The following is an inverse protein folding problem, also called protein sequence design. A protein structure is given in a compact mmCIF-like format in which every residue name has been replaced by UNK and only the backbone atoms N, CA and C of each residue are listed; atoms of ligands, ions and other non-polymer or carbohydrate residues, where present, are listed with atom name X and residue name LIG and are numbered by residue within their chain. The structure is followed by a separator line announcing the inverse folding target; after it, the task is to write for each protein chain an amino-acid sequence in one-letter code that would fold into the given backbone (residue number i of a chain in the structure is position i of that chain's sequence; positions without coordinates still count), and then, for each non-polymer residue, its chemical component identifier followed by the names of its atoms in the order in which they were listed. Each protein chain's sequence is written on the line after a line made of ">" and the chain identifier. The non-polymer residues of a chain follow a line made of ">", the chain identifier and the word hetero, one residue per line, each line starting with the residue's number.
data_IF_311792260924
#
_entry.id   IF_311792260924
#
_cell.length_a   1.000
_cell.length_b   1.000
_cell.length_c   1.000
_cell.angle_alpha   90.00
_cell.angle_beta   90.00
_cell.angle_gamma   90.00
#
_symmetry.space_group_name_H-M   'P 1'
#
loop_
_entity.id
_entity.type
_entity.pdbx_description
1 polymer ?
#
# COMPACT_ATOMS: atom_id res chain seq x y z
N UNK A 1 19.92 -41.98 -28.83
CA UNK A 1 20.31 -40.55 -29.28
C UNK A 1 19.35 -39.77 -28.87
N UNK A 2 19.50 -38.96 -28.17
CA UNK A 2 18.72 -37.94 -27.22
C UNK A 2 17.36 -37.03 -27.99
N UNK A 3 16.50 -37.07 -27.28
CA UNK A 3 15.92 -35.74 -26.93
C UNK A 3 14.83 -35.63 -25.63
N UNK A 4 15.28 -35.20 -24.46
CA UNK A 4 14.17 -35.12 -23.39
C UNK A 4 14.33 -33.41 -23.42
N UNK A 5 12.89 -33.01 -23.79
CA UNK A 5 12.46 -31.37 -24.04
C UNK A 5 12.54 -30.52 -23.15
N UNK A 6 13.45 -29.91 -22.48
CA UNK A 6 13.18 -29.13 -21.24
C UNK A 6 12.56 -28.09 -21.77
N UNK A 7 11.20 -27.80 -20.64
CA UNK A 7 10.50 -26.63 -20.96
C UNK A 7 11.28 -25.48 -20.87
N UNK A 8 10.64 -24.40 -21.38
CA UNK A 8 11.82 -23.01 -20.92
C UNK A 8 11.11 -22.81 -19.84
N UNK A 9 12.38 -22.40 -19.01
CA UNK A 9 11.91 -21.75 -17.75
C UNK A 9 11.25 -20.35 -18.22
N UNK A 10 9.80 -20.10 -17.94
CA UNK A 10 9.30 -19.05 -17.96
C UNK A 10 10.44 -17.62 -17.24
N UNK A 11 10.67 -17.05 -18.50
CA UNK A 11 11.66 -16.31 -17.29
C UNK A 11 11.15 -15.47 -16.10
N UNK A 12 11.90 -15.01 -15.22
CA UNK A 12 11.39 -14.10 -14.30
C UNK A 12 10.67 -12.82 -14.31
N UNK A 13 9.19 -12.86 -14.61
CA UNK A 13 8.45 -11.62 -14.93
C UNK A 13 9.31 -10.50 -14.04
N UNK A 14 9.67 -9.44 -14.90
CA UNK A 14 10.18 -8.70 -14.46
C UNK A 14 9.46 -7.39 -13.86
N UNK A 15 9.61 -7.23 -12.31
CA UNK A 15 8.60 -6.46 -11.96
C UNK A 15 8.73 -4.80 -12.43
N UNK A 16 7.21 -4.43 -13.10
CA UNK A 16 6.99 -3.08 -13.42
C UNK A 16 6.61 -2.45 -12.06
N UNK A 17 6.35 -1.39 -12.06
CA UNK A 17 6.22 -0.28 -10.71
C UNK A 17 7.38 -0.52 -9.76
N UNK A 18 8.87 -0.18 -10.39
CA UNK A 18 9.82 0.07 -9.38
C UNK A 18 9.84 1.75 -8.93
N UNK A 19 9.99 2.43 -8.50
CA UNK A 19 9.54 3.95 -8.02
C UNK A 19 10.44 4.48 -8.40
N UNK A 20 10.82 5.75 -8.67
CA UNK A 20 12.01 6.34 -9.38
C UNK A 20 12.28 8.09 -8.11
N UNK A 21 10.80 8.29 -8.24
CA UNK A 21 10.93 9.55 -7.24
C UNK A 21 9.51 9.34 -6.79
N UNK A 22 9.33 9.43 -5.59
CA UNK A 22 7.71 9.42 -4.52
C UNK A 22 8.14 10.36 -3.23
N UNK A 23 7.63 11.53 -3.85
CA UNK A 23 7.78 12.83 -2.61
C UNK A 23 6.87 12.06 -1.99
N UNK A 24 6.82 12.32 -0.43
CA UNK A 24 5.70 12.26 0.16
C UNK A 24 4.35 13.56 -0.26
N UNK A 25 3.68 13.63 0.59
CA UNK A 25 2.21 14.45 0.66
C UNK A 25 2.50 15.23 1.64
N UNK A 26 2.70 16.59 1.69
CA UNK A 26 2.57 17.56 2.76
C UNK A 26 1.77 17.59 3.92
N UNK A 27 1.70 17.42 5.03
CA UNK A 27 0.64 17.71 5.80
C UNK A 27 0.17 19.40 6.31
N UNK A 28 -0.76 19.23 5.48
CA UNK A 28 -1.28 20.36 5.64
C UNK A 28 -1.36 21.53 6.72
N UNK A 29 -0.60 22.49 6.79
CA UNK A 29 -0.54 23.50 8.46
C UNK A 29 -1.52 23.77 8.95
N UNK A 30 -2.68 24.00 8.42
CA UNK A 30 -3.78 24.21 9.53
C UNK A 30 -4.67 23.18 9.84
N UNK A 31 -4.24 21.97 9.19
CA UNK A 31 -4.59 20.78 10.19
C UNK A 31 -3.41 20.25 11.07
N UNK A 32 -2.56 20.68 11.30
CA UNK A 32 -1.26 20.39 12.21
C UNK A 32 -1.77 21.27 12.96
N UNK A 33 -1.98 22.88 13.12
CA UNK A 33 -2.20 23.63 13.89
C UNK A 33 -3.85 22.85 15.08
N UNK A 34 -4.62 23.08 14.34
CA UNK A 34 -5.59 22.02 14.69
C UNK A 34 -5.87 20.27 15.28
N UNK A 35 -4.44 20.10 15.21
CA UNK A 35 -4.26 18.77 14.90
C UNK A 35 -4.99 17.70 15.09
N UNK A 36 -5.38 17.48 13.69
CA UNK A 36 -6.39 17.47 12.85
C UNK A 36 -5.63 16.06 12.06
N UNK A 37 -5.93 14.66 12.22
CA UNK A 37 -5.05 13.42 11.80
C UNK A 37 -6.23 12.95 10.83
N UNK A 38 -5.88 12.26 9.81
CA UNK A 38 -6.92 11.89 9.05
C UNK A 38 -5.99 11.03 7.89
N UNK A 39 -7.01 9.85 7.05
CA UNK A 39 -6.40 9.09 5.82
C UNK A 39 -6.87 9.59 4.32
N UNK A 40 -6.43 9.65 3.46
CA UNK A 40 -6.93 9.04 2.23
C UNK A 40 -6.50 8.14 1.62
N UNK A 41 -7.40 7.56 0.67
CA UNK A 41 -7.21 6.42 -0.18
C UNK A 41 -7.23 6.99 -2.02
N UNK A 42 -6.22 7.18 -2.16
CA UNK A 42 -5.68 7.38 -3.82
C UNK A 42 -5.20 6.43 -4.67
N UNK A 43 -6.27 6.74 -5.89
CA UNK A 43 -6.12 5.67 -7.41
C UNK A 43 -4.87 6.47 -8.06
N UNK A 44 -4.43 5.60 -8.54
CA UNK A 44 -3.20 6.47 -9.83
C UNK A 44 -3.53 5.74 -11.05
N UNK A 45 -3.20 5.83 -11.71
CA UNK A 45 -3.29 5.84 -13.19
C UNK A 45 -1.53 6.00 -14.10
N UNK A 46 -1.04 4.87 -14.02
CA UNK A 46 0.29 5.19 -14.40
C UNK A 46 0.77 4.16 -15.85
N UNK A 47 1.32 4.92 -16.51
CA UNK A 47 1.67 4.62 -18.34
C UNK A 47 2.62 3.68 -17.86
N UNK A 48 3.00 2.70 -19.01
CA UNK A 48 3.93 2.21 -19.43
C UNK A 48 5.46 3.10 -19.28
N UNK A 49 5.46 4.37 -19.81
CA UNK A 49 6.81 5.14 -19.71
C UNK A 49 7.10 5.41 -18.27
N UNK A 50 6.40 5.28 -17.18
CA UNK A 50 6.63 5.30 -15.88
C UNK A 50 6.23 6.58 -15.58
N UNK A 51 4.89 7.44 -16.27
CA UNK A 51 4.34 8.84 -15.52
C UNK A 51 3.32 8.16 -15.13
N UNK A 52 2.87 9.03 -13.98
CA UNK A 52 1.42 8.88 -13.34
C UNK A 52 0.61 10.28 -14.55
N UNK A 53 -0.57 9.51 -14.74
CA UNK A 53 -1.35 10.08 -15.68
C UNK A 53 -2.21 10.60 -15.19
N UNK A 54 -2.47 10.16 -14.00
CA UNK A 54 -3.94 10.64 -13.14
C UNK A 54 -3.84 10.04 -11.64
N UNK A 55 -4.16 10.65 -11.01
CA UNK A 55 -4.29 10.60 -9.38
C UNK A 55 -5.56 11.28 -9.17
N UNK A 56 -6.77 10.43 -8.13
CA UNK A 56 -7.78 10.95 -7.58
C UNK A 56 -7.62 9.97 -6.06
N UNK A 57 -8.03 10.98 -5.09
CA UNK A 57 -8.52 10.63 -4.31
C UNK A 57 -10.31 10.18 -4.31
N UNK A 58 -10.15 8.87 -3.70
CA UNK A 58 -11.49 7.68 -3.81
C UNK A 58 -11.70 7.53 -2.36
N UNK A 59 -11.38 8.10 -1.42
CA UNK A 59 -11.52 8.05 0.34
C UNK A 59 -11.34 9.47 0.61
N UNK A 60 -11.24 10.05 1.41
CA UNK A 60 -10.90 11.26 2.09
C UNK A 60 -11.28 11.88 3.39
N UNK A 61 -11.33 12.01 4.55
CA UNK A 61 -11.16 12.48 5.73
C UNK A 61 -11.67 13.68 5.72
N UNK A 62 -10.66 14.20 5.16
CA UNK A 62 -10.56 15.88 5.16
C UNK A 62 -9.94 16.48 3.24
N UNK A 63 -11.13 17.84 2.45
CA UNK A 63 -10.24 17.76 1.52
C UNK A 63 -8.96 18.37 1.40
N UNK A 64 -8.54 19.25 2.36
CA UNK A 64 -6.91 20.12 2.23
C UNK A 64 -6.14 18.30 2.31
N UNK A 65 -6.61 17.38 3.02
CA UNK A 65 -5.91 16.17 3.07
C UNK A 65 -5.90 15.30 1.34
N UNK A 66 -6.90 15.71 0.91
CA UNK A 66 -7.04 14.84 -0.55
C UNK A 66 -6.34 15.92 -1.46
N UNK A 67 -5.94 17.19 -1.82
CA UNK A 67 -5.64 17.93 -2.67
C UNK A 67 -4.17 17.85 -2.21
N UNK A 68 -3.39 17.57 -0.85
CA UNK A 68 -2.11 17.22 -0.70
C UNK A 68 -1.47 16.22 -1.25
N UNK A 69 -2.34 14.79 -1.47
CA UNK A 69 -2.21 14.00 -1.74
C UNK A 69 -2.14 13.86 -3.14
N UNK A 70 -3.24 13.96 -3.42
CA UNK A 70 -3.12 14.34 -5.16
C UNK A 70 -1.68 15.31 -6.16
N UNK A 71 -1.34 16.32 -5.03
CA UNK A 71 -0.59 16.94 -5.73
C UNK A 71 1.00 16.54 -5.75
N UNK A 72 1.45 15.73 -4.49
CA UNK A 72 1.83 15.05 -4.25
C UNK A 72 2.09 13.79 -4.82
N UNK A 73 1.26 12.68 -5.22
CA UNK A 73 1.48 11.74 -5.70
C UNK A 73 0.94 11.69 -7.58
N UNK A 74 1.14 13.22 -8.28
CA UNK A 74 0.99 13.16 -9.58
C UNK A 74 2.80 13.05 -9.85
N UNK A 75 3.42 14.04 -8.80
CA UNK A 75 4.57 13.88 -8.93
C UNK A 75 5.33 12.91 -9.39
N UNK A 76 5.04 11.59 -9.44
CA UNK A 76 5.44 10.10 -8.63
C UNK A 76 6.00 9.67 -10.11
N UNK A 77 7.22 9.03 -9.89
CA UNK A 77 7.88 8.42 -11.35
C UNK A 77 7.97 7.19 -11.04
N UNK A 78 7.97 6.42 -11.68
CA UNK A 78 8.48 4.80 -11.84
C UNK A 78 9.74 4.83 -13.53
N UNK A 79 10.06 3.76 -13.03
CA UNK A 79 11.10 3.33 -14.07
C UNK A 79 10.33 2.64 -14.88
N UNK A 80 10.39 3.50 -16.70
CA UNK A 80 9.63 3.00 -17.58
C UNK A 80 9.92 1.18 -18.03
N UNK A 81 8.51 0.84 -18.32
CA UNK A 81 8.74 -0.71 -18.76
C UNK A 81 7.76 -1.27 -19.93
N UNK A 82 8.21 -0.17 -21.06
CA UNK A 82 8.20 -0.13 -22.34
C UNK A 82 8.47 -1.25 -23.16
N UNK A 83 8.17 -2.06 -24.05
CA UNK A 83 8.61 -3.20 -24.01
C UNK A 83 8.56 -4.87 -23.19
N UNK A 84 8.33 -4.49 -22.05
CA UNK A 84 8.43 -5.92 -21.23
C UNK A 84 7.51 -6.60 -21.63
N UNK A 85 7.21 -8.03 -21.96
CA UNK A 85 6.37 -9.01 -22.33
C UNK A 85 5.33 -9.07 -21.53
N UNK A 86 4.13 -8.90 -21.45
CA UNK A 86 3.15 -9.20 -20.89
C UNK A 86 2.87 -7.80 -19.94
N UNK A 87 3.75 -7.45 -20.11
CA UNK A 87 3.35 -5.70 -18.79
C UNK A 87 2.44 -4.90 -19.84
N UNK A 88 0.76 -4.28 -19.10
CA UNK A 88 0.18 -3.30 -19.82
C UNK A 88 0.75 -2.28 -19.84
N UNK A 89 0.15 -1.61 -20.95
CA UNK A 89 0.77 -0.46 -20.99
C UNK A 89 0.33 1.01 -20.41
N UNK A 90 -0.83 0.44 -19.52
CA UNK A 90 -1.49 1.35 -18.34
C UNK A 90 -1.45 0.59 -17.03
N UNK A 91 -1.21 0.66 -16.06
CA UNK A 91 -1.82 -0.01 -14.38
C UNK A 91 -2.54 1.21 -13.55
N UNK A 92 -3.29 0.50 -13.05
CA UNK A 92 -3.93 1.06 -11.83
C UNK A 92 -3.25 0.61 -10.12
N UNK A 93 -3.33 1.26 -9.43
CA UNK A 93 -2.82 1.17 -8.21
C UNK A 93 -3.75 1.85 -6.89
N UNK A 94 -3.86 1.81 -6.00
CA UNK A 94 -4.36 2.37 -4.89
C UNK A 94 -3.49 2.17 -3.49
N UNK A 95 -3.14 3.53 -2.94
CA UNK A 95 -2.20 3.77 -2.39
C UNK A 95 -2.94 4.57 -0.74
N UNK A 96 -2.55 4.18 -0.34
CA UNK A 96 -3.34 4.64 1.22
C UNK A 96 -2.61 5.68 2.00
N UNK A 97 -2.66 7.09 2.15
CA UNK A 97 -1.69 7.93 3.10
C UNK A 97 -2.38 8.49 4.33
N UNK A 98 -1.61 8.08 5.12
CA UNK A 98 -1.92 8.44 6.82
C UNK A 98 -1.33 9.41 7.26
N UNK A 99 -2.18 10.84 8.23
CA UNK A 99 -1.86 11.68 8.58
C UNK A 99 -1.67 11.71 10.22
N UNK A 100 -0.83 11.42 10.66
CA UNK A 100 -0.55 11.34 12.37
C UNK A 100 -0.48 9.83 12.31
N UNK A 101 0.51 9.07 11.59
CA UNK A 101 1.00 7.42 11.71
C UNK A 101 0.75 6.89 13.01
N UNK A 102 0.86 7.58 14.03
CA UNK A 102 0.38 6.79 15.63
C UNK A 102 -1.14 6.41 15.85
N UNK A 103 -2.06 6.93 15.01
CA UNK A 103 -3.45 7.08 15.20
C UNK A 103 -3.74 8.58 15.35
N UNK A 104 -5.45 8.46 15.63
CA UNK A 104 -5.91 9.86 15.95
C UNK A 104 -5.75 9.87 17.30
N UNK A 105 -5.37 9.25 18.85
CA UNK A 105 -5.02 9.60 20.01
C UNK A 105 -4.14 10.37 20.38
N UNK A 106 -2.69 9.77 19.51
CA UNK A 106 -1.70 10.69 19.82
C UNK A 106 -0.95 11.81 18.53
N UNK A 107 -1.79 13.04 18.75
CA UNK A 107 -1.59 13.96 17.41
C UNK A 107 0.32 14.23 17.19
N UNK A 108 0.45 13.54 15.88
CA UNK A 108 2.22 13.55 15.24
C UNK A 108 1.69 14.05 13.66
N UNK A 109 2.64 14.49 13.25
CA UNK A 109 2.97 15.40 12.31
C UNK A 109 3.35 14.28 10.97
N UNK A 110 4.36 12.99 11.33
CA UNK A 110 4.55 11.74 10.23
C UNK A 110 3.29 11.42 9.77
N UNK A 111 4.01 11.58 8.54
CA UNK A 111 2.81 11.32 7.07
C UNK A 111 3.23 9.61 6.41
N UNK A 112 2.54 8.56 6.68
CA UNK A 112 2.71 7.61 6.21
C UNK A 112 2.22 7.35 4.70
N UNK A 113 3.14 6.64 3.65
CA UNK A 113 2.31 6.39 2.51
C UNK A 113 2.57 4.67 2.04
N UNK A 114 1.49 4.19 1.48
CA UNK A 114 1.65 3.13 1.19
C UNK A 114 1.52 2.13 1.90
N UNK A 115 0.56 0.98 1.94
CA UNK A 115 0.19 -0.39 2.23
C UNK A 115 1.31 -0.67 3.34
N UNK A 116 2.34 -1.13 3.34
CA UNK A 116 3.31 -2.03 3.48
C UNK A 116 3.70 -1.20 4.92
N UNK A 117 3.93 0.51 5.00
CA UNK A 117 4.32 1.22 5.22
C UNK A 117 3.45 2.07 6.93
N UNK A 118 2.22 1.33 6.91
CA UNK A 118 1.54 1.83 7.72
C UNK A 118 1.68 1.19 9.19
N UNK A 119 2.13 2.43 9.71
CA UNK A 119 2.67 1.73 11.43
C UNK A 119 2.06 0.79 11.81
N UNK A 120 2.20 0.57 12.59
CA UNK A 120 2.19 -0.52 13.46
C UNK A 120 1.41 -0.25 15.12
N UNK A 121 1.37 1.16 15.06
CA UNK A 121 0.52 1.91 16.00
C UNK A 121 -1.02 2.26 15.67
N UNK A 122 -0.58 2.44 14.49
CA UNK A 122 -1.98 2.65 13.60
C UNK A 122 -2.93 1.84 13.23
N UNK A 123 -2.22 0.74 13.18
CA UNK A 123 -3.31 -0.85 13.02
C UNK A 123 -3.83 -0.93 14.22
N UNK A 124 -3.07 -0.91 15.06
CA UNK A 124 -3.49 -0.82 16.84
C UNK A 124 -4.50 -0.20 17.04
N UNK A 125 -4.53 1.29 16.62
CA UNK A 125 -5.64 1.98 16.86
C UNK A 125 -7.04 1.45 16.40
N UNK A 126 -6.84 1.21 14.98
CA UNK A 126 -7.82 0.56 13.91
C UNK A 126 -8.60 -0.81 14.61
N UNK A 127 -7.58 -1.17 14.90
CA UNK A 127 -8.00 -2.44 15.75
C UNK A 127 -9.15 -2.66 17.18
N UNK A 128 -8.13 -1.74 17.59
CA UNK A 128 -9.13 -1.25 19.20
C UNK A 128 -10.48 -0.48 18.84
N UNK A 129 -10.67 0.45 17.94
CA UNK A 129 -11.46 1.17 17.43
C UNK A 129 -12.35 0.04 17.00
N UNK A 130 -12.27 -0.40 16.10
CA UNK A 130 -13.26 -1.57 15.60
C UNK A 130 -13.56 -3.01 16.16
N UNK A 131 -12.93 -3.35 17.03
CA UNK A 131 -13.21 -3.92 18.65
C UNK A 131 -14.49 -3.44 19.51
N UNK A 132 -14.43 -1.98 19.64
CA UNK A 132 -15.22 -1.10 20.29
C UNK A 132 -16.65 -1.15 19.52
N UNK A 133 -16.43 -0.48 18.51
CA UNK A 133 -17.60 -0.73 17.41
C UNK A 133 -18.48 -1.38 17.06
N UNK A 134 -17.87 -2.79 16.57
CA UNK A 134 -18.14 -3.68 16.26
C UNK A 134 -17.87 -4.93 15.82
N UNK A 135 -17.70 -5.95 17.87
CA UNK A 135 -17.18 -6.65 18.43
C UNK A 135 -17.30 -7.91 17.86
N UNK A 136 -18.06 -8.19 17.10
CA UNK A 136 -18.35 -9.52 16.44
C UNK A 136 -18.02 -9.54 14.90
N UNK A 137 -17.74 -8.06 14.29
CA UNK A 137 -16.77 -8.00 13.00
C UNK A 137 -16.06 -8.79 12.81
N UNK A 138 -15.32 -9.44 11.77
CA UNK A 138 -13.83 -9.44 11.84
C UNK A 138 -12.92 -8.77 11.36
N UNK A 139 -11.68 -8.74 11.86
CA UNK A 139 -10.75 -8.02 11.58
C UNK A 139 -10.31 -7.80 10.24
N UNK A 140 -10.87 -8.83 9.74
CA UNK A 140 -10.62 -8.42 7.53
C UNK A 140 -11.45 -7.28 7.50
N UNK A 141 -11.95 -6.69 7.97
CA UNK A 141 -12.89 -5.30 8.17
C UNK A 141 -12.26 -4.23 8.24
N UNK A 142 -11.53 -4.25 9.24
CA UNK A 142 -10.52 -3.36 9.91
C UNK A 142 -10.23 -2.69 8.15
N UNK A 143 -9.98 -1.50 8.06
CA UNK A 143 -9.43 -0.96 7.02
C UNK A 143 -7.87 -0.95 6.42
N UNK A 144 -6.82 -1.16 7.19
CA UNK A 144 -5.80 -1.73 6.98
C UNK A 144 -5.70 -2.85 6.51
N UNK A 145 -6.63 -4.30 6.80
CA UNK A 145 -6.26 -5.63 6.35
C UNK A 145 -7.36 -5.65 5.16
N UNK A 146 -8.96 -4.95 4.90
CA UNK A 146 -9.56 -4.65 3.75
C UNK A 146 -8.96 -4.26 2.60
N UNK A 147 -8.18 -3.04 2.95
CA UNK A 147 -7.15 -2.24 1.90
C UNK A 147 -6.50 -3.20 1.36
N UNK A 148 -5.66 -4.13 2.33
CA UNK A 148 -4.68 -5.06 1.90
C UNK A 148 -5.27 -6.45 1.43
N UNK A 149 -6.29 -6.52 1.15
CA UNK A 149 -7.25 -7.63 0.36
C UNK A 149 -7.71 -7.26 -1.01
N UNK A 150 -7.71 -5.88 -1.43
CA UNK A 150 -8.55 -5.15 -2.05
C UNK A 150 -7.17 -5.19 -3.22
N UNK A 151 -5.63 -4.53 -2.44
CA UNK A 151 -4.84 -4.43 -3.51
C UNK A 151 -4.39 -5.90 -3.78
N UNK A 152 -4.13 -7.14 -3.36
CA UNK A 152 -4.02 -8.65 -4.02
C UNK A 152 -4.96 -8.31 -5.09
N UNK A 153 -6.28 -7.63 -5.50
CA UNK A 153 -6.97 -7.86 -6.53
C UNK A 153 -7.09 -6.18 -7.49
N UNK A 154 -5.95 -6.23 -7.57
CA UNK A 154 -5.90 -4.51 -8.07
C UNK A 154 -4.94 -5.30 -9.72
N UNK A 155 -4.84 -3.90 -10.46
CA UNK A 155 -3.96 -4.17 -11.72
C UNK A 155 -2.82 -4.54 -11.56
N UNK A 156 -2.39 -3.84 -10.92
CA UNK A 156 -0.99 -4.59 -10.76
C UNK A 156 -0.79 -6.08 -10.03
N UNK A 157 -1.39 -6.83 -9.19
CA UNK A 157 -1.30 -7.89 -8.75
C UNK A 157 -2.03 -9.04 -9.88
N UNK A 158 -2.51 -8.81 -10.56
CA UNK A 158 -3.58 -9.63 -11.67
C UNK A 158 -2.43 -9.85 -12.72
N UNK A 159 -1.33 -8.62 -12.99
CA UNK A 159 -0.53 -9.09 -14.00
C UNK A 159 0.86 -10.31 -13.48
N UNK A 160 0.61 -10.55 -12.20
CA UNK A 160 1.77 -10.75 -11.82
C UNK A 160 0.85 -12.57 -11.04
N UNK A 161 0.14 -12.33 -10.76
CA UNK A 161 -0.87 -13.80 -10.41
C UNK A 161 -2.02 -14.00 -11.01
N UNK A 162 -2.74 -15.17 -11.05
CA UNK A 162 -3.87 -15.82 -11.62
C UNK A 162 -4.52 -15.81 -10.64
N UNK A 163 -6.32 -15.45 -10.90
CA UNK A 163 -6.93 -15.17 -10.58
C UNK A 163 -7.33 -16.31 -9.05
N UNK A 164 -6.72 -17.93 -9.11
CA UNK A 164 -6.74 -18.79 -7.84
C UNK A 164 -5.81 -18.45 -7.46
N UNK A 165 -4.46 -18.10 -7.65
CA UNK A 165 -3.13 -17.70 -7.06
C UNK A 165 -3.99 -16.23 -6.09
N UNK A 166 -4.61 -15.23 -6.41
CA UNK A 166 -5.22 -14.23 -5.85
C UNK A 166 -6.05 -14.62 -4.41
N UNK A 167 -6.86 -15.43 -4.92
CA UNK A 167 -7.46 -16.18 -3.70
C UNK A 167 -7.38 -16.51 -2.81
N UNK A 168 -5.76 -17.59 -3.21
CA UNK A 168 -5.38 -18.13 -2.35
C UNK A 168 -4.16 -17.11 -1.56
N UNK A 169 -3.97 -16.16 -1.73
CA UNK A 169 -2.65 -14.84 -0.98
C UNK A 169 -4.19 -14.26 -0.39
N UNK A 170 -5.38 -13.91 -0.57
CA UNK A 170 -6.49 -13.68 0.21
C UNK A 170 -6.48 -14.30 1.59
N UNK A 171 -6.99 -15.42 1.34
CA UNK A 171 -7.32 -16.99 2.22
C UNK A 171 -5.74 -16.61 2.91
N UNK A 172 -5.07 -16.89 3.17
CA UNK A 172 -3.33 -16.74 3.48
C UNK A 172 -3.38 -15.32 4.15
N UNK A 173 -3.50 -14.23 3.83
CA UNK A 173 -3.86 -12.92 4.54
C UNK A 173 -4.58 -12.99 5.84
N UNK A 174 -6.01 -13.22 5.29
CA UNK A 174 -7.10 -13.80 6.41
C UNK A 174 -6.71 -14.69 7.64
N UNK A 175 -6.27 -15.78 7.14
CA UNK A 175 -5.82 -16.63 8.68
C UNK A 175 -4.35 -16.23 9.42
N UNK A 176 -3.44 -14.98 8.51
CA UNK A 176 -2.44 -14.34 9.37
C UNK A 176 -3.12 -13.32 10.06
N UNK A 177 -3.97 -12.29 9.91
CA UNK A 177 -4.27 -11.31 10.85
C UNK A 177 -4.22 -11.54 12.18
N UNK A 178 -4.21 -12.40 12.62
CA UNK A 178 -4.53 -12.80 14.26
C UNK A 178 -2.90 -12.71 14.56
N UNK A 179 -1.98 -13.19 14.19
CA UNK A 179 -0.48 -12.95 14.34
C UNK A 179 0.11 -11.51 14.01
N UNK A 180 -0.19 -11.04 13.09
CA UNK A 180 -0.11 -9.98 12.64
C UNK A 180 -0.82 -8.68 13.71
N UNK A 181 -1.68 -8.84 13.98
CA UNK A 181 -2.19 -8.13 15.13
C UNK A 181 -1.44 -8.15 16.08
N UNK A 182 -1.28 -9.39 16.61
CA UNK A 182 -0.17 -9.86 18.14
C UNK A 182 0.77 -9.22 18.07
N UNK A 183 1.78 -8.88 16.74
CA UNK A 183 3.24 -8.30 16.22
C UNK A 183 2.85 -7.30 16.51
N UNK A 184 1.97 -6.52 15.84
CA UNK A 184 2.00 -4.52 15.81
C UNK A 184 1.63 -4.75 17.23
N UNK A 185 1.03 -5.05 17.83
CA UNK A 185 0.58 -4.85 19.45
C UNK A 185 1.70 -4.53 20.22
N UNK A 186 2.81 -5.87 20.29
CA UNK A 186 4.03 -5.79 20.32
C UNK A 186 5.02 -5.22 20.08
N UNK A 187 4.82 -4.64 19.09
CA UNK A 187 5.94 -3.49 18.75
C UNK A 187 5.76 -2.63 17.45
N UNK A 188 5.03 -1.13 18.23
CA UNK A 188 3.62 -0.58 17.75
C UNK A 188 5.19 0.60 16.96
N UNK A 189 5.81 0.54 17.14
CA UNK A 189 7.19 1.67 16.13
C UNK A 189 7.42 1.12 14.47
N UNK A 190 7.12 -0.42 14.48
CA UNK A 190 7.21 -1.12 13.30
C UNK A 190 6.27 -1.18 12.43
N UNK A 191 6.27 -1.53 11.02
CA UNK A 191 5.30 -1.51 10.09
C UNK A 191 5.03 -2.50 9.91
N UNK A 192 3.52 -2.50 9.29
CA UNK A 192 2.26 -3.28 9.71
C UNK A 192 2.84 -4.48 8.46
N UNK A 193 3.54 -3.87 7.35
CA UNK A 193 4.13 -4.66 6.27
C UNK A 193 5.25 -5.52 6.41
N UNK A 194 6.14 -5.21 7.58
CA UNK A 194 7.22 -6.15 8.53
C UNK A 194 6.63 -7.86 8.81
N UNK A 195 5.51 -7.59 8.70
CA UNK A 195 4.42 -8.67 9.60
C UNK A 195 3.34 -9.76 8.23
N UNK A 196 3.80 -8.70 7.62
CA UNK A 196 2.58 -9.23 6.38
C UNK A 196 3.18 -11.09 6.12
N UNK A 197 2.70 -12.07 5.65
CA UNK A 197 3.21 -13.48 5.35
C UNK A 197 3.75 -12.76 4.10
N UNK A 198 5.04 -13.71 3.34
CA UNK A 198 5.77 -13.05 2.88
C UNK A 198 5.56 -12.96 1.09
N UNK A 199 4.68 -13.95 1.23
CA UNK A 199 3.94 -13.72 -0.56
C UNK A 199 3.00 -12.66 -0.47
N UNK A 200 2.73 -12.64 0.22
CA UNK A 200 1.63 -10.97 0.10
C UNK A 200 2.70 -9.40 0.31
N UNK A 201 3.96 -9.79 1.16
CA UNK A 201 4.09 -8.84 1.19
C UNK A 201 5.29 -8.02 -0.05
N UNK A 202 5.77 -9.08 -0.12
CA UNK A 202 6.41 -9.42 -1.86
C UNK A 202 5.38 -8.24 -3.10
N UNK A 203 3.91 -8.07 -2.82
CA UNK A 203 3.21 -7.80 -3.55
C UNK A 203 2.62 -6.50 -2.95
N UNK A 204 3.25 -5.46 -2.08
CA UNK A 204 2.89 -4.28 -1.48
C UNK A 204 3.71 -3.06 -2.29
N UNK A 205 3.34 -2.54 -2.79
CA UNK A 205 4.01 -1.60 -3.64
C UNK A 205 5.22 -1.25 -3.45
N UNK A 206 6.28 -1.39 -3.48
CA UNK A 206 7.55 -0.37 -3.49
C UNK A 206 6.91 0.94 -3.20
N UNK A 207 7.04 1.45 -2.37
CA UNK A 207 7.84 3.28 -2.39
C UNK A 207 9.38 3.02 -2.42
N UNK A 208 10.04 4.38 -3.01
CA UNK A 208 11.59 4.54 -3.20
C UNK A 208 11.13 4.85 -1.56
N UNK A 209 12.28 3.80 -0.70
CA UNK A 209 12.73 4.68 0.61
C UNK A 209 13.12 5.83 0.83
N UNK A 210 12.45 6.77 1.16
CA UNK A 210 12.93 8.14 0.94
C UNK A 210 14.26 7.95 1.56
N UNK A 211 14.60 8.69 1.38
CA UNK A 211 16.33 8.92 1.64
C UNK A 211 16.24 9.96 2.57
N UNK A 212 16.61 8.92 3.88
CA UNK A 212 16.96 9.62 4.90
C UNK A 212 17.92 10.52 4.95
N UNK A 213 18.11 12.15 5.06
CA UNK A 213 19.18 13.02 5.02
C UNK A 213 18.97 14.18 4.24
N UNK A 214 18.45 15.15 4.88
CA UNK A 214 19.44 16.84 4.28
C UNK A 214 18.63 16.88 5.63
N UNK A 215 19.60 16.97 6.59
CA UNK A 215 20.34 18.15 7.63
C UNK A 215 20.44 19.31 6.86
#
# INVERSE_FOLDING_TARGET
>A
MIAVALAPHVGATESFLVPVYTPAPVFPPELVKTRYAGKVRAQLWIKSDGQVREVRAVESGHPQLAEAVEQALRQWRYKPWVGTVGAPPMTTITVPVIFGSHGYRRFNTEVTVGLGNIRCGYLNHEVKSARQDYPKEPLSKVDVFWYTGQALFGSHVAHQRSEPQRKALLELLGASIPAVVSNCRSNPDHLYGDYLPGPVKVLMVGLAEQAEGSE
#
